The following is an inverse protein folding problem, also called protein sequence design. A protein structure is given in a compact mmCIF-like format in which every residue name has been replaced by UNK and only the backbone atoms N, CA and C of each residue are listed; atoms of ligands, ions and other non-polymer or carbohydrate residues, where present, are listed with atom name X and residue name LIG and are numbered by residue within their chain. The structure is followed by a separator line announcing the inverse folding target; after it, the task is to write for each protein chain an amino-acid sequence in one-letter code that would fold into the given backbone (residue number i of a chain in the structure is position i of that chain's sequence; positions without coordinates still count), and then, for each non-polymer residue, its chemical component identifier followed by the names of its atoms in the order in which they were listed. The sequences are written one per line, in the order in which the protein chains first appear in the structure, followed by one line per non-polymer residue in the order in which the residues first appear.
data_IF_779327315524
#
_entry.id   IF_779327315524
#
_cell.length_a   1.000
_cell.length_b   1.000
_cell.length_c   1.000
_cell.angle_alpha   90.00
_cell.angle_beta   90.00
_cell.angle_gamma   90.00
#
_symmetry.space_group_name_H-M   'P 1'
#
loop_
_entity.id
_entity.type
_entity.pdbx_description
1 polymer ?
#
# COMPACT_ATOMS: atom_id res chain seq x y z
N UNK A 1 -11.48 10.48 12.77
CA UNK A 1 -12.60 10.54 11.95
C UNK A 1 -13.68 11.87 11.90
N UNK A 2 -14.04 11.94 12.83
CA UNK A 2 -14.98 13.08 13.20
C UNK A 2 -14.20 14.38 12.79
N UNK A 3 -13.36 14.92 13.18
CA UNK A 3 -12.41 16.02 12.82
C UNK A 3 -11.85 16.38 11.48
N UNK A 4 -11.65 15.13 10.49
CA UNK A 4 -11.50 14.93 9.20
C UNK A 4 -12.74 15.52 8.71
N UNK A 5 -13.85 14.74 8.93
CA UNK A 5 -14.78 15.05 8.22
C UNK A 5 -15.59 16.20 8.06
N UNK A 6 -15.26 17.38 9.86
CA UNK A 6 -15.83 18.15 9.79
C UNK A 6 -14.44 19.40 9.08
N UNK A 7 -13.22 18.89 8.50
CA UNK A 7 -12.14 19.43 8.41
C UNK A 7 -12.54 19.32 6.48
N UNK A 8 -13.45 18.71 6.02
CA UNK A 8 -14.41 18.28 5.04
C UNK A 8 -13.65 17.29 4.29
N UNK A 9 -13.05 16.47 5.07
CA UNK A 9 -12.56 14.90 3.95
C UNK A 9 -13.93 13.75 4.30
N UNK A 10 -14.12 13.49 2.94
CA UNK A 10 -15.28 12.28 2.81
C UNK A 10 -15.10 11.31 2.42
N UNK A 11 -13.55 10.82 2.07
CA UNK A 11 -13.31 9.11 1.90
C UNK A 11 -12.08 9.34 2.70
N UNK A 12 -11.71 7.95 3.40
CA UNK A 12 -10.51 7.55 3.43
C UNK A 12 -10.10 6.51 2.80
N UNK A 13 -8.52 6.28 2.84
CA UNK A 13 -8.36 4.81 2.31
C UNK A 13 -7.41 4.01 2.94
N UNK A 14 -8.34 3.07 3.90
CA UNK A 14 -7.78 2.30 4.72
C UNK A 14 -6.81 1.35 4.42
N UNK A 15 -5.41 1.45 4.79
CA UNK A 15 -4.14 0.88 4.19
C UNK A 15 -4.37 -0.27 5.38
N UNK A 16 -4.69 -1.28 6.08
CA UNK A 16 -4.19 -2.28 6.61
C UNK A 16 -4.48 -3.50 6.42
N UNK A 17 -3.73 -4.47 5.28
CA UNK A 17 -3.83 -5.78 4.68
C UNK A 17 -3.83 -6.43 6.04
N UNK A 18 -4.24 -7.92 5.87
CA UNK A 18 -3.67 -9.10 5.95
C UNK A 18 -2.03 -9.20 7.12
N UNK A 19 -1.73 -9.21 8.27
CA UNK A 19 -0.77 -9.17 8.90
C UNK A 19 -0.44 -7.48 9.58
N UNK A 20 -1.20 -6.88 9.69
CA UNK A 20 -1.08 -5.34 9.92
C UNK A 20 -2.53 -5.78 11.07
N UNK A 21 -3.09 -6.15 11.10
CA UNK A 21 -4.63 -6.42 12.09
C UNK A 21 -5.92 -5.56 11.81
N UNK A 22 -6.14 -5.64 10.13
CA UNK A 22 -7.44 -5.43 9.94
C UNK A 22 -8.47 -5.82 10.74
N UNK A 23 -9.45 -4.88 11.10
CA UNK A 23 -10.56 -4.94 11.54
C UNK A 23 -11.84 -4.41 10.57
N UNK A 24 -12.89 -5.31 9.84
CA UNK A 24 -13.63 -4.12 8.89
C UNK A 24 -14.99 -3.85 9.72
N UNK A 25 -14.85 -4.98 11.24
CA UNK A 25 -16.19 -4.53 11.55
C UNK A 25 -16.27 -3.12 12.40
N UNK A 26 -14.69 -2.62 12.92
CA UNK A 26 -14.51 -1.43 13.50
C UNK A 26 -14.59 -0.33 12.57
N UNK A 27 -14.00 -1.32 11.25
CA UNK A 27 -14.04 0.29 10.06
C UNK A 27 -15.71 0.68 9.76
N UNK A 28 -16.94 -0.57 9.67
CA UNK A 28 -17.60 -0.41 9.31
C UNK A 28 -18.36 0.72 10.66
N UNK A 29 -18.51 0.71 11.95
CA UNK A 29 -19.01 1.32 13.21
C UNK A 29 -18.16 2.69 12.80
N UNK A 30 -17.08 3.19 11.93
CA UNK A 30 -16.50 4.24 11.88
C UNK A 30 -16.34 4.96 10.98
N UNK A 31 -16.92 4.27 10.13
CA UNK A 31 -17.52 4.54 8.64
C UNK A 31 -19.24 5.37 8.91
N UNK A 32 -19.65 4.64 10.19
CA UNK A 32 -21.05 5.06 10.32
C UNK A 32 -21.38 6.24 11.40
N UNK A 33 -20.50 6.10 12.24
CA UNK A 33 -20.47 7.28 13.09
C UNK A 33 -19.56 8.49 12.71
N UNK A 34 -18.86 8.13 11.79
CA UNK A 34 -18.18 9.70 11.11
C UNK A 34 -18.76 10.35 9.94
N UNK A 35 -19.50 8.97 8.99
CA UNK A 35 -20.05 9.81 8.04
C UNK A 35 -19.04 9.63 7.03
N UNK A 36 -17.82 9.41 7.21
CA UNK A 36 -16.48 9.86 6.31
C UNK A 36 -16.83 7.91 5.63
N UNK A 37 -16.68 8.03 4.11
CA UNK A 37 -16.35 6.54 3.46
C UNK A 37 -14.86 6.40 3.45
N UNK A 38 -15.29 5.22 3.73
CA UNK A 38 -14.26 3.80 3.98
C UNK A 38 -13.42 2.89 2.98
N UNK A 39 -12.84 3.05 2.37
CA UNK A 39 -12.29 1.76 1.17
C UNK A 39 -10.93 1.32 2.16
N UNK A 40 -11.55 0.11 1.84
CA UNK A 40 -10.59 -0.80 2.86
C UNK A 40 -9.73 -1.63 1.77
N UNK A 41 -8.64 -2.53 1.77
CA UNK A 41 -8.41 -3.50 1.38
C UNK A 41 -7.70 -4.95 1.20
N UNK A 42 -7.96 -5.19 0.17
CA UNK A 42 -6.76 -6.98 0.62
C UNK A 42 -5.25 -6.74 0.03
N UNK A 43 -4.74 -8.18 0.61
CA UNK A 43 -3.35 -8.08 0.37
C UNK A 43 -2.72 -8.83 2.00
N UNK A 44 -0.83 -8.19 1.52
CA UNK A 44 -0.65 -8.92 3.46
C UNK A 44 0.62 -8.06 3.44
N UNK A 45 1.00 -7.83 4.43
CA UNK A 45 2.07 -7.01 5.03
C UNK A 45 2.97 -7.92 5.19
N UNK A 46 4.34 -7.61 5.13
CA UNK A 46 5.89 -7.85 5.19
C UNK A 46 6.93 -7.27 5.35
N UNK A 47 6.67 -6.36 5.81
CA UNK A 47 7.34 -5.08 6.08
C UNK A 47 8.60 -5.30 7.48
N UNK A 48 9.40 -4.70 7.56
CA UNK A 48 10.57 -4.22 8.01
C UNK A 48 10.75 -5.26 9.58
N UNK A 49 12.04 -6.07 10.08
CA UNK A 49 11.93 -6.71 11.01
C UNK A 49 10.44 -7.65 11.35
N UNK A 50 9.56 -7.88 10.42
CA UNK A 50 8.47 -9.13 10.71
C UNK A 50 9.30 -10.71 9.91
N UNK A 51 9.56 -9.85 9.06
CA UNK A 51 10.34 -11.51 8.15
C UNK A 51 9.24 -12.58 8.33
N UNK A 52 8.08 -12.17 7.78
CA UNK A 52 6.81 -13.35 7.70
C UNK A 52 5.87 -13.41 8.75
N UNK A 53 6.46 -13.17 10.03
CA UNK A 53 6.50 -13.12 11.15
C UNK A 53 4.43 -13.33 11.23
N UNK A 54 4.27 -11.52 10.97
CA UNK A 54 2.75 -11.52 10.99
C UNK A 54 2.17 -12.12 9.69
N UNK A 55 2.61 -12.41 8.49
CA UNK A 55 1.99 -12.86 7.95
C UNK A 55 1.14 -14.24 8.20
N UNK A 56 0.13 -14.01 7.78
CA UNK A 56 -0.53 -15.56 8.22
C UNK A 56 -0.14 -16.78 7.42
N UNK A 57 -0.28 -17.63 8.58
CA UNK A 57 0.69 -18.70 7.80
C UNK A 57 -0.25 -20.04 6.52
N UNK A 58 -1.45 -19.59 6.04
CA UNK A 58 -1.94 -19.66 4.77
C UNK A 58 -1.38 -19.00 3.69
N UNK A 59 -0.88 -17.83 3.80
CA UNK A 59 -0.07 -16.85 2.66
C UNK A 59 1.04 -16.98 2.36
N UNK A 60 1.82 -17.93 3.99
CA UNK A 60 3.05 -18.48 3.15
C UNK A 60 3.25 -19.43 2.74
N UNK A 61 2.37 -20.49 2.99
CA UNK A 61 2.32 -22.05 2.53
C UNK A 61 1.55 -21.98 1.60
N UNK A 62 0.95 -21.32 1.10
CA UNK A 62 -0.12 -20.86 -0.37
C UNK A 62 1.00 -20.85 -1.49
N UNK A 63 0.68 -21.13 -2.75
CA UNK A 63 1.44 -21.37 -3.65
C UNK A 63 1.02 -19.83 -4.31
N UNK A 64 1.59 -18.88 -5.29
CA UNK A 64 1.08 -17.73 -5.73
C UNK A 64 -0.45 -17.35 -6.33
N UNK A 65 -0.72 -18.85 -7.09
CA UNK A 65 -2.14 -19.37 -7.67
C UNK A 65 -3.10 -19.50 -6.41
N UNK A 66 -3.29 -19.88 -5.28
CA UNK A 66 -3.91 -19.35 -4.24
C UNK A 66 -3.91 -18.36 -3.79
N UNK A 67 -2.85 -17.63 -3.76
CA UNK A 67 -2.79 -16.31 -3.08
C UNK A 67 -3.89 -15.69 -3.89
N UNK A 68 -3.71 -15.38 -5.12
CA UNK A 68 -3.76 -14.80 -6.22
C UNK A 68 -5.50 -15.19 -6.41
N UNK A 69 -6.34 -16.53 -6.36
CA UNK A 69 -7.53 -16.81 -6.45
C UNK A 69 -8.54 -16.47 -5.22
N UNK A 70 -7.41 -16.52 -3.72
CA UNK A 70 -8.43 -15.79 -2.74
C UNK A 70 -8.59 -14.17 -2.52
N UNK A 71 -7.42 -13.23 -3.31
CA UNK A 71 -7.58 -12.14 -3.19
C UNK A 71 -8.37 -12.19 -4.50
N UNK A 72 -8.29 -12.72 -5.37
CA UNK A 72 -10.00 -12.14 -6.55
C UNK A 72 -11.01 -12.33 -6.36
N UNK A 73 -11.28 -13.69 -5.25
CA UNK A 73 -12.02 -14.09 -4.40
C UNK A 73 -12.73 -12.89 -3.96
N UNK A 74 -12.11 -11.88 -3.22
CA UNK A 74 -12.26 -11.34 -1.94
C UNK A 74 -12.73 -9.71 -2.60
N UNK A 75 -12.51 -9.64 -4.21
CA UNK A 75 -12.98 -8.86 -4.72
C UNK A 75 -14.52 -8.86 -5.85
N UNK A 76 -15.03 -10.43 -5.91
CA UNK A 76 -15.79 -10.56 -6.60
C UNK A 76 -16.83 -11.21 -5.17
N UNK A 77 -16.68 -11.73 -3.95
CA UNK A 77 -17.83 -12.12 -3.21
C UNK A 77 -17.36 -11.08 -1.98
N UNK A 78 -16.43 -11.24 -1.73
CA UNK A 78 -16.21 -9.81 -0.40
C UNK A 78 -15.10 -10.78 0.28
N UNK A 79 -14.31 -10.50 1.22
CA UNK A 79 -13.29 -10.23 2.40
C UNK A 79 -13.64 -11.33 3.49
N UNK A 80 -13.64 -12.55 3.36
CA UNK A 80 -14.10 -13.15 4.57
C UNK A 80 -15.42 -13.91 4.35
N UNK A 81 -16.29 -14.02 5.41
CA UNK A 81 -17.97 -14.13 4.92
C UNK A 81 -18.65 -12.63 5.07
N UNK A 82 -18.15 -11.49 5.42
CA UNK A 82 -19.00 -9.86 5.53
C UNK A 82 -19.55 -9.67 4.13
N UNK A 83 -18.98 -10.24 3.18
CA UNK A 83 -19.91 -9.19 1.73
C UNK A 83 -18.97 -8.08 1.77
N UNK A 84 -18.25 -7.61 2.03
CA UNK A 84 -17.81 -5.95 1.94
C UNK A 84 -16.27 -6.33 1.22
N UNK A 85 -16.67 -5.69 0.32
CA UNK A 85 -15.30 -5.84 -1.60
C UNK A 85 -14.28 -4.40 -0.88
N UNK A 86 -13.17 -4.81 -1.08
CA UNK A 86 -11.67 -4.61 -1.20
C UNK A 86 -11.73 -3.52 -2.44
N UNK A 87 -11.43 -2.08 -2.18
CA UNK A 87 -11.11 -1.25 -3.15
C UNK A 87 -9.44 -1.42 -3.82
N UNK A 88 -9.03 -1.97 -3.15
CA UNK A 88 -7.86 -2.15 -4.10
C UNK A 88 -6.63 -3.06 -3.00
N UNK A 89 -4.77 -3.77 -3.46
CA UNK A 89 -4.35 -4.30 -2.70
C UNK A 89 -3.15 -3.55 -1.88
N UNK A 90 -3.07 -3.89 -0.81
CA UNK A 90 -1.88 -3.34 0.25
C UNK A 90 -1.04 -4.37 -0.02
N UNK A 91 0.31 -4.00 0.03
CA UNK A 91 1.57 -4.88 0.55
C UNK A 91 2.80 -3.76 0.99
N UNK A 92 3.64 -4.61 1.53
CA UNK A 92 5.16 -4.26 2.02
C UNK A 92 6.01 -4.99 1.96
N UNK A 93 6.97 -4.58 1.40
CA UNK A 93 7.93 -4.88 0.93
C UNK A 93 9.32 -4.41 0.54
N UNK A 94 10.61 -4.75 0.86
CA UNK A 94 11.74 -3.86 0.57
C UNK A 94 12.11 -2.83 1.62
N UNK A 95 11.68 -3.03 2.63
CA UNK A 95 12.50 -2.42 3.68
C UNK A 95 13.88 -2.46 4.04
N UNK A 96 14.46 -3.93 3.98
CA UNK A 96 15.80 -3.75 3.96
C UNK A 96 16.77 -3.72 3.00
N UNK A 97 16.17 -2.58 1.92
CA UNK A 97 16.53 -2.78 0.71
C UNK A 97 16.90 -3.79 -0.16
N UNK A 98 16.50 -5.02 -0.19
CA UNK A 98 16.22 -5.68 -1.02
C UNK A 98 14.99 -6.57 -1.01
N UNK A 99 14.22 -7.22 -1.83
CA UNK A 99 13.18 -8.15 -1.98
C UNK A 99 13.21 -9.70 -1.45
N UNK A 100 12.85 -9.93 -0.41
CA UNK A 100 12.90 -11.27 0.09
C UNK A 100 12.07 -12.23 -0.63
N UNK A 101 11.91 -13.87 -0.73
CA UNK A 101 11.26 -14.70 -1.74
C UNK A 101 9.70 -15.11 -1.21
N UNK A 102 9.27 -14.49 0.14
CA UNK A 102 8.36 -14.43 0.36
C UNK A 102 7.86 -12.80 -0.13
N UNK A 103 8.10 -12.03 0.20
CA UNK A 103 7.68 -10.46 -0.78
C UNK A 103 7.84 -10.54 -2.24
N UNK A 104 8.20 -11.27 -2.50
CA UNK A 104 8.34 -11.77 -3.92
C UNK A 104 7.34 -12.51 -4.58
N UNK A 105 7.26 -13.49 -4.16
CA UNK A 105 5.80 -14.34 -3.54
C UNK A 105 4.23 -13.59 -3.74
N UNK A 106 4.66 -13.10 -2.59
CA UNK A 106 3.23 -11.91 -2.41
C UNK A 106 3.17 -10.87 -3.57
N UNK A 107 4.32 -10.18 -4.25
CA UNK A 107 4.15 -8.94 -5.42
C UNK A 107 3.77 -9.80 -6.60
N UNK A 108 4.34 -10.63 -6.75
CA UNK A 108 3.32 -11.83 -8.32
C UNK A 108 2.25 -12.46 -8.17
N UNK A 109 1.89 -12.52 -6.80
CA UNK A 109 0.74 -12.48 -6.78
C UNK A 109 -0.61 -11.57 -6.55
N UNK A 110 0.00 -10.40 -6.14
CA UNK A 110 -0.57 -9.18 -6.13
C UNK A 110 -0.71 -8.22 -8.13
N UNK A 111 0.12 -8.90 -8.52
CA UNK A 111 -0.04 -8.55 -9.93
C UNK A 111 -0.83 -9.39 -10.30
N UNK A 112 -1.05 -10.65 -10.26
CA UNK A 112 -1.62 -11.28 -11.11
C UNK A 112 -3.60 -11.27 -10.68
N UNK A 113 -3.43 -10.78 -9.12
CA UNK A 113 -4.82 -10.16 -8.90
C UNK A 113 -5.53 -8.80 -9.46
N UNK A 114 -4.48 -7.80 -9.35
CA UNK A 114 -4.79 -6.68 -10.41
C UNK A 114 -5.13 -6.53 -11.53
N UNK A 115 -4.21 -7.77 -12.56
CA UNK A 115 -4.79 -7.90 -13.95
C UNK A 115 -6.12 -8.72 -14.23
N UNK A 116 -6.68 -9.63 -13.13
CA UNK A 116 -8.04 -10.05 -13.25
C UNK A 116 -8.82 -9.40 -12.85
N UNK A 117 -8.33 -8.60 -11.91
CA UNK A 117 -9.77 -7.31 -11.09
C UNK A 117 -9.52 -6.14 -11.60
N UNK A 118 -8.76 -5.59 -12.23
CA UNK A 118 -8.36 -4.33 -12.69
C UNK A 118 -8.11 -3.61 -11.07
N UNK A 119 -7.40 -3.96 -10.36
CA UNK A 119 -7.70 -3.11 -8.94
C UNK A 119 -6.51 -2.65 -9.16
N UNK A 120 -5.71 -2.02 -8.30
CA UNK A 120 -4.32 -1.14 -8.31
C UNK A 120 -3.73 -1.66 -7.10
N UNK A 121 -1.89 -2.05 -7.10
CA UNK A 121 -1.20 -2.10 -5.83
C UNK A 121 -1.33 -0.88 -5.09
N UNK A 122 -1.11 -0.67 -3.98
CA UNK A 122 -0.86 -0.09 -2.71
C UNK A 122 0.40 -0.83 -2.51
N UNK A 123 1.51 -0.03 -2.29
CA UNK A 123 2.94 -1.04 -2.01
C UNK A 123 3.72 -0.40 -1.41
N UNK A 124 4.19 -0.19 0.25
CA UNK A 124 4.71 0.25 1.24
C UNK A 124 6.23 -0.44 1.10
N UNK A 125 7.19 0.62 0.27
CA UNK A 125 8.41 -0.02 0.07
C UNK A 125 9.29 1.83 0.55
N UNK A 126 9.49 1.36 1.68
CA UNK A 126 10.45 2.48 2.72
C UNK A 126 11.77 2.59 1.94
N UNK A 127 12.75 1.89 1.36
CA UNK A 127 13.69 1.59 0.81
C UNK A 127 13.92 1.63 -0.23
N UNK A 128 14.21 2.62 -1.46
CA UNK A 128 14.18 3.39 -2.29
C UNK A 128 15.03 2.26 -3.32
N UNK A 129 16.04 1.59 -2.99
CA UNK A 129 17.23 0.43 -2.70
C UNK A 129 16.53 -0.72 -3.84
N UNK A 130 15.48 -0.83 -3.10
CA UNK A 130 14.33 -2.01 -3.41
C UNK A 130 13.43 -2.14 -4.55
N UNK A 131 13.04 -0.76 -5.14
CA UNK A 131 12.41 -0.61 -6.20
C UNK A 131 12.94 -1.26 -7.74
N UNK A 132 14.21 -1.09 -8.33
CA UNK A 132 14.49 -1.84 -9.54
C UNK A 132 14.05 -3.30 -8.80
N UNK A 133 14.49 -3.98 -8.23
CA UNK A 133 14.07 -5.37 -7.95
C UNK A 133 12.10 -5.51 -8.00
N UNK A 134 11.47 -4.59 -7.41
CA UNK A 134 9.88 -4.79 -7.75
C UNK A 134 9.80 -3.91 -8.93
N UNK A 135 10.44 -3.61 -9.72
CA UNK A 135 9.98 -3.09 -11.12
C UNK A 135 10.40 -4.35 -12.24
N UNK A 136 11.29 -4.91 -12.14
CA UNK A 136 11.49 -6.25 -12.91
C UNK A 136 10.84 -7.18 -12.06
N UNK A 137 10.39 -7.50 -11.05
CA UNK A 137 9.24 -8.78 -10.93
C UNK A 137 7.38 -8.33 -11.64
N UNK A 138 7.53 -6.46 -11.51
CA UNK A 138 6.27 -6.22 -12.31
C UNK A 138 6.46 -6.69 -13.65
N UNK A 139 7.15 -6.36 -14.38
CA UNK A 139 7.71 -6.66 -15.79
C UNK A 139 7.69 -7.83 -16.04
N UNK A 140 8.23 -8.69 -15.11
CA UNK A 140 8.29 -10.08 -15.36
C UNK A 140 6.53 -10.92 -15.68
N UNK A 141 5.70 -10.24 -14.18
CA UNK A 141 4.24 -10.15 -14.28
C UNK A 141 3.72 -9.26 -15.57
N UNK A 142 4.09 -8.81 -16.20
CA UNK A 142 3.71 -7.83 -16.93
C UNK A 142 2.58 -6.93 -16.54
N UNK A 143 2.84 -6.82 -15.55
CA UNK A 143 2.04 -5.40 -15.17
C UNK A 143 1.68 -3.83 -15.54
N UNK A 144 0.94 -3.33 -15.63
CA UNK A 144 0.79 -1.91 -16.26
C UNK A 144 1.72 -1.15 -15.19
N UNK A 145 2.10 -0.58 -14.94
CA UNK A 145 2.83 0.68 -14.05
C UNK A 145 1.82 1.39 -13.13
N UNK A 146 1.14 1.82 -14.21
CA UNK A 146 -0.40 2.89 -13.41
C UNK A 146 -1.11 2.31 -12.90
N UNK A 147 -0.69 0.56 -12.43
CA UNK A 147 -1.25 -0.08 -11.53
C UNK A 147 -0.64 -0.01 -10.16
N UNK A 148 0.40 0.33 -10.22
CA UNK A 148 1.13 0.04 -8.96
C UNK A 148 1.54 1.64 -8.40
N UNK A 149 1.13 1.89 -6.97
CA UNK A 149 1.66 3.17 -6.35
C UNK A 149 2.42 2.69 -5.45
N UNK A 150 4.19 3.43 -5.50
CA UNK A 150 5.19 3.45 -4.94
C UNK A 150 4.69 4.19 -3.32
N UNK A 151 4.46 3.48 -2.38
CA UNK A 151 4.44 4.31 -0.78
C UNK A 151 5.34 4.55 0.00
N UNK A 152 5.41 5.83 0.40
CA UNK A 152 6.58 6.59 0.97
C UNK A 152 7.47 6.97 0.18
N UNK A 153 7.13 7.42 -1.09
CA UNK A 153 8.11 7.81 -2.59
C UNK A 153 8.86 9.21 -1.40
N UNK A 154 7.89 10.09 -0.60
CA UNK A 154 8.53 10.77 0.59
C UNK A 154 9.72 10.69 1.66
N UNK A 155 10.10 9.31 1.20
CA UNK A 155 10.03 9.20 2.70
C UNK A 155 11.29 9.49 2.84
N UNK A 156 12.37 8.98 1.97
CA UNK A 156 14.16 9.25 1.75
C UNK A 156 13.91 10.50 0.71
N UNK A 157 12.59 10.93 0.51
CA UNK A 157 12.97 11.73 -0.59
C UNK A 157 14.27 11.83 -1.73
N UNK A 158 13.98 10.82 -2.40
CA UNK A 158 15.17 10.66 -3.35
C UNK A 158 14.71 11.11 -4.43
N UNK A 159 14.97 11.81 -5.26
CA UNK A 159 14.46 12.46 -6.54
C UNK A 159 14.67 11.56 -7.58
N UNK A 160 16.02 11.34 -7.67
CA UNK A 160 16.90 10.64 -9.02
C UNK A 160 15.55 9.46 -8.68
N UNK A 161 15.66 8.58 -8.02
CA UNK A 161 14.72 7.49 -8.12
C UNK A 161 12.87 7.96 -8.09
N UNK A 162 12.42 9.07 -7.21
CA UNK A 162 11.22 8.90 -7.75
C UNK A 162 10.87 9.72 -9.14
N UNK A 163 11.70 10.49 -9.61
CA UNK A 163 11.93 10.69 -10.90
C UNK A 163 11.95 9.31 -12.01
N UNK A 164 12.81 8.76 -11.81
CA UNK A 164 13.06 7.68 -12.82
C UNK A 164 12.06 6.33 -12.51
N UNK A 165 11.21 6.17 -12.08
CA UNK A 165 9.82 5.20 -11.32
C UNK A 165 8.45 6.20 -12.15
N UNK A 166 8.35 7.08 -11.77
CA UNK A 166 7.62 8.37 -12.07
C UNK A 166 7.35 8.08 -13.48
N UNK A 167 8.82 8.58 -13.91
CA UNK A 167 8.49 8.62 -15.65
C UNK A 167 8.00 7.20 -15.76
N UNK A 168 8.08 6.46 -15.40
CA UNK A 168 7.80 4.53 -16.41
C UNK A 168 5.83 4.91 -15.50
N UNK A 169 5.76 5.72 -15.09
CA UNK A 169 4.22 5.66 -14.69
C UNK A 169 3.39 4.80 -13.75
N UNK A 170 4.62 4.89 -13.03
CA UNK A 170 4.26 4.16 -11.38
C UNK A 170 3.97 5.74 -10.67
N UNK A 171 2.80 4.94 -9.65
CA UNK A 171 1.81 6.73 -9.17
C UNK A 171 3.14 6.28 -7.35
N UNK A 172 2.69 8.07 -7.50
CA UNK A 172 4.08 8.39 -6.29
C UNK A 172 3.06 8.82 -5.06
N UNK A 173 3.28 8.12 -3.72
CA UNK A 173 2.50 8.66 -2.84
C UNK A 173 3.32 9.17 -1.49
N UNK A 174 3.13 10.57 -1.58
CA UNK A 174 3.46 11.35 -0.87
C UNK A 174 2.77 11.68 0.55
N UNK A 175 2.96 10.59 1.53
CA UNK A 175 2.25 10.25 2.80
C UNK A 175 2.72 10.45 4.10
N UNK A 176 4.01 10.58 4.12
CA UNK A 176 5.08 10.91 5.98
C UNK A 176 4.81 11.87 6.03
N UNK A 177 3.75 12.79 5.14
CA UNK A 177 3.14 14.53 5.47
C UNK A 177 2.69 14.85 6.98
N UNK A 178 2.56 13.27 7.27
CA UNK A 178 1.40 14.07 8.61
C UNK A 178 2.44 13.59 10.03
N UNK A 179 3.61 13.17 9.79
CA UNK A 179 4.61 13.33 10.91
C UNK A 179 6.18 13.87 10.36
N UNK A 180 5.77 14.54 9.49
CA UNK A 180 7.02 15.49 8.98
C UNK A 180 8.06 16.89 9.72
N UNK A 181 8.86 16.52 10.25
CA UNK A 181 9.31 17.80 11.04
C UNK A 181 9.73 18.89 9.99
N UNK A 182 10.21 18.75 8.85
CA UNK A 182 10.44 19.30 7.54
C UNK A 182 10.14 19.32 6.52
N UNK A 183 8.94 20.20 6.05
CA UNK A 183 7.82 20.45 5.33
C UNK A 183 8.55 21.00 3.91
N UNK A 184 10.01 21.89 4.21
CA UNK A 184 10.53 22.74 2.61
C UNK A 184 10.63 21.69 2.01
N UNK A 185 11.40 20.20 2.07
CA UNK A 185 11.28 19.40 0.81
C UNK A 185 10.09 19.38 -0.12
N UNK A 186 8.89 19.23 0.10
CA UNK A 186 7.80 19.15 -0.41
C UNK A 186 7.22 20.11 -1.35
N UNK A 187 7.25 21.45 -1.34
CA UNK A 187 7.25 22.75 -2.15
C UNK A 187 8.25 22.16 -3.63
N UNK A 188 9.26 21.77 -2.98
CA UNK A 188 10.67 21.61 -4.27
C UNK A 188 10.41 20.63 -4.90
N UNK A 189 10.03 19.33 -4.35
CA UNK A 189 9.59 18.27 -5.02
C UNK A 189 8.00 18.26 -5.68
N UNK A 190 7.20 18.78 -4.90
CA UNK A 190 6.02 19.07 -6.52
C UNK A 190 6.33 20.06 -6.99
N UNK A 191 7.49 20.75 -7.06
CA UNK A 191 7.58 21.66 -8.49
C UNK A 191 8.36 20.84 -9.62
N UNK A 192 9.28 20.09 -9.35
CA UNK A 192 9.96 19.14 -9.91
C UNK A 192 8.90 18.74 -10.27
N UNK A 193 8.13 17.69 -9.63
CA UNK A 193 7.27 16.86 -10.18
C UNK A 193 6.36 17.60 -11.45
N UNK A 194 5.99 18.99 -11.10
CA UNK A 194 5.47 19.35 -12.28
C UNK A 194 5.64 20.07 -13.53
N UNK A 195 7.44 20.27 -13.43
CA UNK A 195 7.94 20.85 -14.60
C UNK A 195 8.27 19.25 -15.07
N UNK A 196 8.32 17.84 -14.73
CA UNK A 196 8.69 16.65 -15.06
C UNK A 196 7.08 15.96 -15.91
N UNK A 197 5.91 16.97 -15.51
CA UNK A 197 4.79 16.36 -16.10
C UNK A 197 4.32 15.46 -15.20
N UNK A 198 4.73 14.77 -14.00
CA UNK A 198 4.15 14.09 -13.10
C UNK A 198 3.23 14.33 -12.18
N UNK A 199 2.55 15.85 -11.66
CA UNK A 199 1.75 15.75 -10.65
C UNK A 199 0.58 14.92 -10.93
N UNK A 200 0.02 14.33 -12.05
CA UNK A 200 -1.48 13.77 -12.50
C UNK A 200 -1.49 12.22 -11.71
N UNK A 201 -0.15 11.88 -11.26
CA UNK A 201 0.22 10.79 -10.69
C UNK A 201 0.34 10.62 -9.42
N UNK A 202 0.66 11.81 -8.56
CA UNK A 202 0.83 12.22 -7.17
C UNK A 202 -0.28 12.27 -6.49
N UNK A 203 -0.20 11.49 -5.25
CA UNK A 203 -0.67 11.13 -4.45
C UNK A 203 -0.41 11.77 -3.11
N UNK A 204 -1.40 12.30 -2.05
CA UNK A 204 -1.01 12.77 -0.85
C UNK A 204 -1.76 12.03 0.05
N UNK A 205 -1.28 11.58 1.21
CA UNK A 205 -1.33 10.97 2.64
C UNK A 205 -1.12 11.68 3.52
N UNK A 206 -1.16 10.93 4.85
CA UNK A 206 -1.01 11.33 6.25
C UNK A 206 -0.07 9.70 6.88
N UNK A 207 -0.65 8.66 6.44
CA UNK A 207 0.20 7.34 7.20
C UNK A 207 0.05 7.55 8.49
N UNK A 208 -1.32 8.31 8.87
CA UNK A 208 -1.56 8.17 10.37
C UNK A 208 -2.35 7.01 10.96
N UNK A 209 -1.62 5.78 11.62
CA UNK A 209 -2.89 5.04 12.11
C UNK A 209 -1.53 3.87 13.01
N UNK A 210 -0.84 4.10 12.99
CA UNK A 210 -0.07 3.42 14.10
C UNK A 210 -0.26 2.90 15.81
N UNK A 211 -0.90 2.15 16.11
CA UNK A 211 -0.95 1.88 18.13
C UNK A 211 -0.05 0.67 17.83
N UNK A 212 0.84 0.85 18.91
CA UNK A 212 1.76 -0.63 19.29
C UNK A 212 0.77 -1.03 20.59
N UNK A 213 0.61 -2.36 20.32
CA UNK A 213 0.31 -3.03 21.32
C UNK A 213 0.72 -3.62 22.12
N UNK A 214 2.11 -2.77 23.02
CA UNK A 214 2.44 -3.04 24.24
C UNK A 214 2.26 -4.52 24.47
N UNK A 215 3.65 -5.19 23.68
CA UNK A 215 3.32 -6.95 24.52
C UNK A 215 3.81 -6.54 25.85
N UNK A 216 2.53 -7.29 26.89
CA UNK A 216 2.54 -7.76 28.31
C UNK A 216 4.26 -8.20 28.42
N UNK A 217 5.12 -7.26 29.17
CA UNK A 217 6.40 -7.98 29.93
C UNK A 217 5.83 -9.38 30.97
N UNK A 218 6.06 -10.36 30.21
CA UNK A 218 6.60 -11.12 31.20
C UNK A 218 7.42 -11.66 32.17
#
# INVERSE_FOLDING_TARGET
MIEAKDKGCQTIVEATPLGLGRDLEVLVECSKKSGINIITCTGAWDGANVRGKNVPKAIRESTIDEITAVWTKEFEEGIDDTGIKPGYIKLALGDEGEIFPLQEKILRAAARTSKKTGKVIQCHIWEASSLPKAVQIIEEEQLPYDRFIWVHADGQMDMDKILEFGKKGIWLEFDTLGGAVDFTKYPQAIRKLQEEKLLSQLLFGQDSGSYWIKEDEE
#
